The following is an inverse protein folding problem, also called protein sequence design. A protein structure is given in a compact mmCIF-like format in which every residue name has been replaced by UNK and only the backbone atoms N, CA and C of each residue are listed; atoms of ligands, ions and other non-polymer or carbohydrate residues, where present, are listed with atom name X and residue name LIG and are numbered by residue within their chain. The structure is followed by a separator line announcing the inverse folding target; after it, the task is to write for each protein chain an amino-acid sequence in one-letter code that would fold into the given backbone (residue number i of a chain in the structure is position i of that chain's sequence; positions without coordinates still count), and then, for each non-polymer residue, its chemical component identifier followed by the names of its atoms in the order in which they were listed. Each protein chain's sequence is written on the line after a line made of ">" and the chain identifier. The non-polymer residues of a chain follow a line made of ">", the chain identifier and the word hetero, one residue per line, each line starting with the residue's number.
data_IF_534417832118
#
_entry.id   IF_534417832118
#
_cell.length_a   1.000
_cell.length_b   1.000
_cell.length_c   1.000
_cell.angle_alpha   90.00
_cell.angle_beta   90.00
_cell.angle_gamma   90.00
#
_symmetry.space_group_name_H-M   'P 1'
#
loop_
_entity.id
_entity.type
_entity.pdbx_description
1 polymer ?
#
# COMPACT_ATOMS: atom_id res chain seq x y z
N UNK A 1 8.99 -10.46 4.33
CA UNK A 1 7.29 -10.30 3.72
C UNK A 1 6.49 -11.58 3.62
N UNK A 2 5.32 -11.79 4.19
CA UNK A 2 4.73 -13.13 3.87
C UNK A 2 3.52 -12.71 2.94
N UNK A 3 3.44 -13.08 1.80
CA UNK A 3 2.15 -12.79 0.91
C UNK A 3 1.38 -13.98 0.22
N UNK A 4 0.04 -13.69 1.03
CA UNK A 4 -0.84 -14.82 1.18
C UNK A 4 -2.01 -14.48 -0.05
N UNK A 5 -2.05 -15.69 -1.24
CA UNK A 5 -2.61 -15.98 -2.39
C UNK A 5 -3.69 -17.17 -2.36
N UNK A 6 -4.31 -16.84 -2.58
CA UNK A 6 -5.17 -18.41 -3.78
C UNK A 6 -4.43 -18.89 -4.53
N UNK A 7 -4.29 -20.37 -4.35
CA UNK A 7 -3.89 -21.26 -5.69
C UNK A 7 -5.04 -21.23 -6.75
N UNK A 8 -5.03 -21.88 -7.81
CA UNK A 8 -5.83 -22.17 -9.24
C UNK A 8 -7.07 -22.94 -8.17
N UNK A 9 -6.90 -23.65 -7.17
CA UNK A 9 -8.01 -24.52 -6.42
C UNK A 9 -8.74 -23.18 -5.44
N UNK A 10 -8.61 -22.37 -5.65
CA UNK A 10 -8.93 -21.36 -4.54
C UNK A 10 -8.42 -21.63 -3.04
N UNK A 11 -7.25 -22.57 -2.73
CA UNK A 11 -7.19 -22.86 -1.58
C UNK A 11 -6.12 -21.34 -1.12
N UNK A 12 -6.07 -21.26 -0.11
CA UNK A 12 -5.38 -19.92 0.27
C UNK A 12 -3.89 -20.45 0.33
N UNK A 13 -3.11 -20.23 -0.12
CA UNK A 13 -1.39 -20.58 -0.01
C UNK A 13 -0.46 -19.04 0.53
N UNK A 14 1.06 -19.28 0.77
CA UNK A 14 1.65 -18.03 1.15
C UNK A 14 3.12 -17.96 0.37
N UNK A 15 3.20 -17.01 0.10
CA UNK A 15 4.62 -17.28 -0.67
C UNK A 15 5.77 -15.96 0.72
N UNK A 16 6.81 -16.87 0.80
CA UNK A 16 8.11 -16.13 2.11
C UNK A 16 8.75 -15.39 0.90
N UNK A 17 8.34 -13.96 1.08
CA UNK A 17 9.47 -13.22 -0.25
C UNK A 17 10.17 -12.27 1.42
N UNK A 18 11.72 -13.02 0.66
CA UNK A 18 12.61 -12.36 1.52
C UNK A 18 13.81 -10.89 0.94
N UNK A 19 13.37 -10.60 -0.24
CA UNK A 19 13.51 -9.22 -1.14
C UNK A 19 14.68 -9.74 -1.98
N UNK A 20 14.84 -11.25 -2.14
CA UNK A 20 16.24 -11.54 -3.41
C UNK A 20 15.18 -12.75 -4.26
N UNK A 21 14.35 -13.95 -3.23
CA UNK A 21 14.11 -15.24 -3.73
C UNK A 21 12.62 -14.48 -4.97
N UNK A 22 12.81 -13.33 -5.84
CA UNK A 22 11.74 -13.65 -6.47
C UNK A 22 11.57 -14.71 -7.96
N UNK A 23 12.85 -15.03 -8.10
CA UNK A 23 13.01 -16.22 -8.97
C UNK A 23 12.34 -17.41 -8.34
N UNK A 24 11.98 -17.53 -7.29
CA UNK A 24 11.19 -18.72 -6.96
C UNK A 24 9.91 -18.50 -6.38
N UNK A 25 9.19 -17.36 -6.80
CA UNK A 25 7.61 -17.12 -6.84
C UNK A 25 7.19 -17.64 -7.51
N UNK A 26 5.86 -18.56 -6.88
CA UNK A 26 4.49 -19.21 -7.85
C UNK A 26 4.10 -18.17 -8.95
N UNK A 27 3.58 -18.49 -9.60
CA UNK A 27 3.08 -18.07 -10.44
C UNK A 27 1.39 -17.56 -10.97
N UNK A 28 1.41 -16.68 -9.66
CA UNK A 28 -0.03 -16.10 -9.55
C UNK A 28 0.75 -14.41 -9.38
N UNK A 29 -0.84 -14.08 -9.88
CA UNK A 29 -0.89 -12.12 -10.39
C UNK A 29 -0.36 -11.87 -9.24
N UNK A 30 -1.31 -11.66 -8.02
CA UNK A 30 -0.99 -11.18 -6.87
C UNK A 30 0.18 -10.84 -6.39
N UNK A 31 0.65 -12.37 -6.37
CA UNK A 31 2.56 -12.49 -5.83
C UNK A 31 3.51 -11.57 -6.64
N UNK A 32 3.59 -11.75 -8.13
CA UNK A 32 3.90 -10.99 -8.60
C UNK A 32 3.69 -9.57 -8.66
N UNK A 33 2.58 -8.98 -8.28
CA UNK A 33 2.12 -7.43 -8.31
C UNK A 33 2.20 -7.29 -6.75
N UNK A 34 2.95 -7.70 -5.95
CA UNK A 34 3.58 -7.35 -4.49
C UNK A 34 4.96 -6.95 -4.39
N UNK A 35 5.66 -8.27 -5.54
CA UNK A 35 6.79 -8.34 -5.78
C UNK A 35 7.56 -7.30 -6.84
N UNK A 36 6.33 -6.86 -7.74
CA UNK A 36 6.50 -5.90 -8.67
C UNK A 36 6.83 -4.62 -7.94
N UNK A 37 5.82 -3.98 -6.96
CA UNK A 37 5.33 -2.91 -6.54
C UNK A 37 6.67 -2.79 -5.36
N UNK A 38 7.22 -3.85 -4.39
CA UNK A 38 8.25 -3.56 -3.89
C UNK A 38 9.90 -3.68 -4.89
N UNK A 39 10.10 -4.23 -5.68
CA UNK A 39 11.23 -4.33 -6.83
C UNK A 39 11.53 -2.62 -7.25
N UNK A 40 10.00 -2.27 -8.00
CA UNK A 40 9.75 -0.48 -8.30
C UNK A 40 10.08 0.19 -7.16
N UNK A 41 9.38 0.08 -6.12
CA UNK A 41 9.94 1.20 -4.92
C UNK A 41 11.21 1.16 -4.77
N UNK A 42 12.40 0.10 -4.38
CA UNK A 42 13.29 -0.20 -3.51
C UNK A 42 14.56 0.37 -5.24
N UNK A 43 13.67 0.15 -6.41
CA UNK A 43 14.82 0.46 -7.65
C UNK A 43 15.07 1.65 -8.05
N UNK A 44 14.21 2.52 -7.25
CA UNK A 44 14.00 3.77 -7.63
C UNK A 44 14.46 4.78 -6.32
N UNK A 45 14.70 4.15 -4.91
CA UNK A 45 15.47 4.62 -4.01
C UNK A 45 14.38 4.66 -2.76
N UNK A 46 12.74 4.66 -3.20
CA UNK A 46 12.26 4.46 -1.70
C UNK A 46 12.03 3.09 -1.39
N UNK A 47 10.59 2.84 -0.64
CA UNK A 47 10.75 1.45 -0.01
C UNK A 47 11.18 1.08 1.03
N UNK A 48 12.04 1.60 1.71
CA UNK A 48 12.66 0.99 2.82
C UNK A 48 11.77 0.33 4.04
N UNK A 49 10.49 0.21 4.00
CA UNK A 49 9.91 -0.17 5.09
C UNK A 49 9.55 -1.49 4.93
N UNK A 50 8.96 -1.23 3.34
CA UNK A 50 8.71 -2.81 2.17
C UNK A 50 10.05 -3.59 2.34
N UNK A 51 11.45 -2.95 2.27
CA UNK A 51 12.36 -3.77 2.41
C UNK A 51 12.98 -4.40 3.94
N UNK A 52 12.81 -3.54 5.14
CA UNK A 52 12.55 -3.85 6.42
C UNK A 52 11.34 -5.13 6.47
N UNK A 53 10.19 -5.09 6.19
CA UNK A 53 9.42 -6.05 6.31
C UNK A 53 10.02 -7.25 5.46
N UNK A 54 10.58 -7.11 3.86
CA UNK A 54 11.03 -8.20 3.58
C UNK A 54 12.20 -9.26 3.93
N UNK A 55 12.86 -8.41 4.52
CA UNK A 55 14.42 -8.93 5.16
C UNK A 55 14.44 -9.28 6.43
N UNK A 56 13.72 -8.23 7.05
CA UNK A 56 14.12 -8.88 8.80
C UNK A 56 13.20 -9.98 9.49
N UNK A 57 13.71 -10.56 9.62
CA UNK A 57 12.64 -12.57 10.17
C UNK A 57 11.97 -11.99 11.52
N UNK A 58 11.82 -10.46 12.19
CA UNK A 58 11.23 -10.10 13.52
C UNK A 58 9.93 -9.57 13.12
N UNK A 59 10.05 -9.05 11.72
CA UNK A 59 8.77 -8.19 11.19
C UNK A 59 7.90 -9.33 10.95
N UNK A 60 8.18 -10.15 9.98
CA UNK A 60 6.80 -10.86 9.65
C UNK A 60 5.53 -10.53 9.51
N UNK A 61 5.36 -9.18 8.62
CA UNK A 61 4.08 -8.93 8.35
C UNK A 61 3.49 -9.51 6.59
N UNK A 62 2.40 -9.74 6.78
CA UNK A 62 1.28 -10.15 5.95
C UNK A 62 0.67 -9.30 5.03
N UNK A 63 1.22 -10.06 3.67
CA UNK A 63 0.33 -8.75 2.42
C UNK A 63 -1.00 -10.09 2.36
N UNK A 64 -2.61 -9.25 2.00
CA UNK A 64 -2.79 -10.52 1.59
C UNK A 64 -4.01 -9.12 0.37
N UNK A 65 -4.87 -10.09 -0.63
CA UNK A 65 -5.49 -9.07 -1.94
C UNK A 65 -6.84 -8.85 -1.52
N UNK A 66 -7.04 -7.64 -2.17
CA UNK A 66 -8.21 -7.53 -1.97
C UNK A 66 -8.74 -6.80 -3.00
N UNK A 67 -10.43 -6.03 -3.44
CA UNK A 67 -10.78 -5.51 -4.44
C UNK A 67 -10.86 -3.68 -4.09
N UNK A 68 -10.79 -3.82 -2.50
CA UNK A 68 -11.19 -2.52 -1.98
C UNK A 68 -9.93 -1.08 -1.96
N UNK A 69 -9.62 -1.17 -0.58
CA UNK A 69 -8.40 -0.42 -0.15
C UNK A 69 -6.89 -0.91 0.10
N UNK A 70 -6.21 0.26 0.21
CA UNK A 70 -5.23 -0.21 0.89
C UNK A 70 -4.80 -0.19 2.48
N UNK A 71 -4.76 -0.68 3.14
CA UNK A 71 -5.04 -0.70 4.70
C UNK A 71 -4.00 -1.49 5.93
N UNK A 72 -3.29 -1.32 6.32
CA UNK A 72 -2.36 -2.01 7.41
C UNK A 72 -3.17 -2.43 8.61
N UNK A 73 -3.55 -3.28 8.92
CA UNK A 73 -4.80 -3.96 9.56
C UNK A 73 -3.38 -4.31 11.03
N UNK A 74 -3.44 -3.80 12.35
CA UNK A 74 -2.55 -4.02 13.19
C UNK A 74 -2.84 -5.38 14.11
N UNK A 75 -3.85 -5.68 14.59
CA UNK A 75 -4.56 -7.27 14.68
C UNK A 75 -4.76 -8.07 14.12
N UNK A 76 -4.50 -8.23 12.68
CA UNK A 76 -4.19 -9.48 11.94
C UNK A 76 -2.68 -9.52 11.27
N UNK A 77 -1.73 -8.45 12.03
CA UNK A 77 -0.51 -8.06 11.33
C UNK A 77 0.14 -8.27 9.92
N UNK A 78 -0.80 -7.76 9.16
CA UNK A 78 -1.37 -7.81 7.70
C UNK A 78 -1.46 -6.13 7.20
N UNK A 79 -1.16 -6.31 5.86
CA UNK A 79 -1.37 -5.52 5.34
C UNK A 79 -2.87 -5.97 4.06
N UNK A 80 -3.76 -5.37 3.96
CA UNK A 80 -4.84 -5.51 2.89
C UNK A 80 -4.35 -4.74 1.68
N UNK A 81 -4.27 -4.90 0.57
CA UNK A 81 -3.85 -4.55 -0.43
C UNK A 81 -4.47 -4.94 -2.13
N UNK A 82 -4.83 -3.81 -2.61
CA UNK A 82 -5.28 -3.53 -3.90
C UNK A 82 -4.18 -3.15 -4.94
N UNK A 83 -4.19 -3.75 -5.48
CA UNK A 83 -2.56 -3.62 -6.85
C UNK A 83 -3.09 -3.19 -7.59
N UNK A 84 -4.38 -2.31 -7.60
CA UNK A 84 -5.25 -1.38 -9.00
C UNK A 84 -5.66 -0.53 -8.49
N UNK A 85 -5.88 -0.13 -6.65
CA UNK A 85 -5.78 0.98 -5.92
C UNK A 85 -4.87 1.79 -6.16
N UNK A 86 -5.34 3.13 -6.43
CA UNK A 86 -4.29 4.06 -6.52
C UNK A 86 -4.82 5.38 -6.22
N UNK A 87 -4.05 6.46 -5.58
CA UNK A 87 -4.57 8.01 -4.97
C UNK A 87 -4.72 8.92 -5.99
N UNK A 88 -5.23 9.94 -6.66
CA UNK A 88 -5.30 10.75 -6.85
C UNK A 88 -5.03 12.03 -6.34
N UNK A 89 -4.14 12.95 -5.85
CA UNK A 89 -4.23 13.60 -5.38
C UNK A 89 -5.47 15.24 -6.12
N UNK A 90 -5.33 16.07 -5.23
CA UNK A 90 -5.91 17.12 -5.80
C UNK A 90 -5.45 17.87 -6.89
N UNK A 91 -4.71 18.05 -6.76
CA UNK A 91 -3.33 18.54 -8.28
C UNK A 91 -3.60 17.64 -9.56
N UNK A 92 -4.13 16.51 -9.24
CA UNK A 92 -4.50 15.68 -10.99
C UNK A 92 -2.91 14.40 -10.54
N UNK A 93 -2.19 14.49 -9.81
CA UNK A 93 -0.65 13.76 -9.55
C UNK A 93 -1.33 12.13 -9.00
N UNK A 94 -0.88 11.00 -9.41
CA UNK A 94 -1.49 9.91 -8.97
C UNK A 94 -0.64 9.27 -7.75
N UNK A 95 -0.73 8.96 -6.68
CA UNK A 95 0.35 8.12 -6.53
C UNK A 95 -0.35 6.55 -6.63
N UNK A 96 0.81 5.57 -7.35
CA UNK A 96 0.89 4.19 -7.65
C UNK A 96 0.65 3.32 -6.43
N UNK A 97 0.09 2.62 -6.94
CA UNK A 97 -0.20 1.05 -5.44
C UNK A 97 0.47 0.94 -4.98
N UNK A 98 2.02 0.85 -5.48
CA UNK A 98 3.56 0.25 -5.38
C UNK A 98 3.72 1.74 -3.81
N UNK A 99 3.60 2.67 -4.15
CA UNK A 99 3.65 3.66 -3.36
C UNK A 99 2.60 3.73 -2.38
N UNK A 100 1.35 3.57 -2.18
CA UNK A 100 0.49 2.71 -1.55
C UNK A 100 0.94 2.06 -0.75
N UNK A 101 1.29 0.52 -1.05
CA UNK A 101 1.63 -0.22 0.18
C UNK A 101 3.42 -0.07 0.57
N UNK A 102 4.34 0.89 0.32
CA UNK A 102 5.37 1.49 0.84
C UNK A 102 4.41 2.20 2.18
N UNK A 103 3.18 3.16 2.29
CA UNK A 103 2.74 3.40 2.99
C UNK A 103 2.18 2.99 3.98
N UNK A 104 1.56 1.77 3.82
CA UNK A 104 0.68 0.71 4.60
C UNK A 104 2.08 -0.11 5.93
N UNK A 105 3.42 -0.40 4.61
CA UNK A 105 4.30 -0.87 5.45
C UNK A 105 4.95 -0.03 6.48
N UNK A 106 4.92 1.50 6.02
CA UNK A 106 5.45 2.06 7.13
C UNK A 106 4.64 2.30 8.40
N UNK A 107 3.20 1.92 8.90
CA UNK A 107 2.45 1.75 9.64
C UNK A 107 3.10 0.50 10.41
N UNK A 108 3.36 -0.16 9.66
CA UNK A 108 3.74 -1.92 10.43
C UNK A 108 4.68 -1.87 11.19
N UNK A 109 5.80 -0.91 10.04
CA UNK A 109 6.90 -0.98 10.53
C UNK A 109 7.03 0.36 11.73
N UNK A 110 6.11 0.94 12.00
CA UNK A 110 5.84 2.11 12.96
C UNK A 110 5.15 1.44 14.54
N UNK A 111 4.13 0.36 14.32
CA UNK A 111 4.22 -0.30 14.89
C UNK A 111 4.43 -1.67 15.59
N UNK A 112 5.40 -1.91 14.94
CA UNK A 112 6.37 -3.24 15.95
C UNK A 112 7.58 -2.45 16.51
N UNK A 113 7.66 -0.98 15.82
CA UNK A 113 8.50 -0.33 16.92
C UNK A 113 7.48 0.45 18.22
N UNK A 114 6.64 0.38 18.70
CA UNK A 114 6.04 1.20 19.34
C UNK A 114 5.95 2.52 19.37
N UNK A 115 5.52 3.15 18.31
CA UNK A 115 6.05 4.22 18.11
C UNK A 115 4.33 5.02 18.38
N UNK A 116 4.70 5.75 19.28
CA UNK A 116 3.13 6.50 19.53
C UNK A 116 2.61 7.34 19.01
N UNK A 117 1.81 7.32 18.86
CA UNK A 117 0.39 7.74 18.16
C UNK A 117 -0.62 8.38 18.65
N UNK A 118 -0.59 10.07 18.35
CA UNK A 118 -1.45 11.14 18.89
C UNK A 118 -2.21 11.92 18.19
N UNK A 119 -3.60 12.55 18.26
CA UNK A 119 -4.53 12.89 17.66
C UNK A 119 -3.74 14.16 17.05
N UNK A 120 -3.76 14.37 15.69
CA UNK A 120 -3.61 15.45 14.86
C UNK A 120 -4.56 15.38 13.63
N UNK A 121 -4.97 16.91 13.91
CA UNK A 121 -6.67 17.54 13.44
C UNK A 121 -6.28 17.34 11.69
N UNK A 122 -5.32 17.06 11.11
CA UNK A 122 -4.95 17.34 9.69
C UNK A 122 -4.78 16.13 9.36
N UNK A 123 -4.17 15.00 10.05
CA UNK A 123 -3.74 13.77 9.52
C UNK A 123 -4.18 12.62 10.16
N UNK A 124 -5.27 13.35 11.04
CA UNK A 124 -5.78 12.22 12.17
C UNK A 124 -5.17 11.90 13.38
N UNK A 125 -3.47 11.51 12.78
CA UNK A 125 -2.63 11.12 13.72
C UNK A 125 -1.37 11.34 13.81
N UNK A 126 -0.25 12.16 14.22
CA UNK A 126 1.10 12.40 14.25
C UNK A 126 1.61 11.06 13.89
N UNK A 127 1.14 9.66 13.79
CA UNK A 127 1.95 8.74 13.32
C UNK A 127 1.78 8.58 11.49
N UNK A 128 0.24 9.19 11.23
CA UNK A 128 -0.25 8.92 9.83
C UNK A 128 0.70 10.54 9.12
N UNK A 129 0.78 11.24 9.69
CA UNK A 129 1.61 12.37 9.31
C UNK A 129 3.11 12.69 9.29
N UNK A 130 3.51 11.41 10.04
CA UNK A 130 5.04 10.73 9.36
C UNK A 130 5.28 10.32 8.41
N UNK A 131 4.13 8.94 8.62
CA UNK A 131 4.22 8.32 7.02
C UNK A 131 3.94 8.96 5.83
N UNK A 132 2.94 9.44 5.85
CA UNK A 132 2.76 10.60 5.09
C UNK A 132 3.84 11.78 4.15
N UNK A 133 4.52 12.48 5.49
CA UNK A 133 5.65 13.49 5.03
C UNK A 133 7.12 12.44 5.25
N UNK A 134 7.34 11.47 4.96
CA UNK A 134 8.76 10.74 5.08
C UNK A 134 8.07 9.89 3.82
N UNK A 135 7.77 8.38 4.66
CA UNK A 135 7.83 7.10 4.02
C UNK A 135 6.89 7.52 2.36
N UNK A 136 5.61 7.99 2.32
CA UNK A 136 4.66 7.90 1.00
C UNK A 136 5.40 9.11 0.28
N UNK A 137 5.61 10.43 1.01
CA UNK A 137 6.38 11.30 0.36
C UNK A 137 7.76 10.90 -0.59
N UNK A 138 8.45 10.72 -0.03
CA UNK A 138 9.82 10.22 -0.26
C UNK A 138 10.00 9.28 -1.39
N UNK A 139 8.53 8.17 -1.42
CA UNK A 139 8.65 7.05 -2.20
C UNK A 139 7.90 7.61 -3.38
N UNK A 140 7.15 8.51 -3.63
CA UNK A 140 6.23 8.95 -4.38
C UNK A 140 7.25 9.68 -5.27
N UNK A 141 8.25 10.86 -4.47
CA UNK A 141 9.05 11.48 -5.20
C UNK A 141 10.02 10.59 -6.01
N UNK A 142 10.82 9.38 -5.62
CA UNK A 142 11.12 8.68 -6.10
C UNK A 142 11.17 7.91 -7.43
N UNK A 143 10.07 7.42 -7.40
CA UNK A 143 8.95 6.90 -8.18
C UNK A 143 8.95 7.64 -9.51
N UNK A 144 8.96 9.25 -9.58
CA UNK A 144 8.76 10.13 -10.03
C UNK A 144 6.68 10.58 -10.32
N UNK A 145 6.43 9.66 -9.20
CA UNK A 145 5.18 9.91 -9.01
C UNK A 145 4.51 11.70 -9.27
N UNK A 146 5.85 12.33 -8.27
CA UNK A 146 5.31 13.74 -7.67
C UNK A 146 6.82 14.37 -8.13
N UNK A 147 6.30 15.39 -8.58
CA UNK A 147 7.97 16.56 -9.08
C UNK A 147 8.71 16.96 -7.10
N UNK A 148 9.48 16.68 -7.66
CA UNK A 148 10.80 16.85 -6.23
C UNK A 148 10.27 18.29 -5.53
N UNK A 149 9.84 19.05 -5.98
CA UNK A 149 9.44 20.26 -4.86
C UNK A 149 8.21 20.26 -4.45
N UNK A 150 7.20 18.89 -4.93
CA UNK A 150 5.92 18.94 -4.62
C UNK A 150 6.14 18.63 -3.10
N UNK A 151 4.92 19.03 -2.02
CA UNK A 151 4.54 19.30 -0.77
C UNK A 151 4.29 17.94 -0.20
N UNK A 152 3.84 17.06 -1.07
CA UNK A 152 2.80 15.81 -0.95
C UNK A 152 1.12 16.07 -0.57
N UNK A 153 0.44 15.18 -0.72
CA UNK A 153 -0.71 15.28 0.24
C UNK A 153 -0.59 15.71 1.55
N UNK A 154 -2.33 17.27 1.54
CA UNK A 154 -2.11 17.99 2.10
C UNK A 154 -2.92 17.30 4.14
N UNK A 155 -3.48 16.73 3.49
CA UNK A 155 -4.42 15.58 4.74
C UNK A 155 -4.29 14.56 4.63
N UNK A 156 -4.85 13.67 5.65
CA UNK A 156 -5.17 12.02 5.57
C UNK A 156 -6.44 11.44 4.43
N UNK A 157 -7.26 12.84 4.58
CA UNK A 157 -8.45 12.92 3.50
C UNK A 157 -8.37 13.09 2.07
N UNK A 158 -7.35 13.69 1.64
CA UNK A 158 -6.50 14.40 0.73
C UNK A 158 -6.42 13.28 -0.64
N UNK A 159 -7.18 13.59 -1.72
CA UNK A 159 -7.42 12.65 -2.51
C UNK A 159 -8.29 11.80 -2.71
N UNK A 160 -8.51 10.70 -3.81
CA UNK A 160 -9.41 9.85 -4.62
C UNK A 160 -8.73 9.08 -4.85
N UNK A 161 -9.65 7.60 -4.45
CA UNK A 161 -8.91 6.38 -5.12
C UNK A 161 -9.69 6.35 -6.51
N UNK A 162 -8.43 6.21 -7.67
CA UNK A 162 -8.52 5.55 -8.96
C UNK A 162 -8.11 4.25 -8.99
N UNK A 163 -8.69 3.52 -10.53
CA UNK A 163 -7.87 2.63 -10.65
C UNK A 163 -6.53 2.58 -11.88
N UNK A 164 -5.97 2.22 -11.58
CA UNK A 164 -4.33 2.06 -12.43
C UNK A 164 -4.43 0.78 -13.32
N UNK A 165 -3.76 0.63 -14.23
CA UNK A 165 -3.74 -0.84 -14.91
C UNK A 165 -2.70 -1.82 -14.11
N UNK A 166 -1.61 -1.40 -13.40
CA UNK A 166 -0.76 -1.82 -12.75
C UNK A 166 -0.34 -1.57 -11.55
N UNK A 167 0.36 -1.95 -10.60
CA UNK A 167 0.81 -1.77 -9.37
C UNK A 167 2.30 -0.66 -9.61
N UNK A 168 2.73 -0.20 -10.48
CA UNK A 168 3.36 0.95 -10.58
C UNK A 168 2.53 2.18 -11.52
N UNK A 169 1.79 2.43 -11.91
CA UNK A 169 1.02 2.91 -12.92
C UNK A 169 0.30 4.27 -11.55
N UNK A 170 0.85 5.51 -12.35
CA UNK A 170 0.51 6.58 -11.85
C UNK A 170 -0.29 7.56 -13.09
N UNK A 171 -0.99 6.78 -13.65
CA UNK A 171 -2.09 6.93 -14.35
C UNK A 171 -3.71 6.31 -14.45
N UNK A 172 -4.62 6.99 -14.55
CA UNK A 172 -5.63 6.82 -14.12
C UNK A 172 -6.07 5.76 -15.71
N UNK A 173 -6.62 4.48 -15.31
CA UNK A 173 -7.16 3.81 -16.60
C UNK A 173 -8.13 3.86 -17.20
N UNK A 174 -9.53 4.50 -15.94
CA UNK A 174 -10.63 4.26 -16.46
C UNK A 174 -11.66 5.18 -15.09
N UNK A 175 -12.22 6.45 -15.43
CA UNK A 175 -13.24 7.08 -14.72
C UNK A 175 -14.14 6.51 -14.08
N UNK A 176 -14.86 5.34 -15.32
CA UNK A 176 -15.88 4.49 -14.54
C UNK A 176 -15.71 3.66 -13.73
N UNK A 177 -14.38 2.71 -13.70
CA UNK A 177 -13.89 1.95 -12.92
C UNK A 177 -13.33 2.63 -11.51
N UNK A 178 -12.96 3.88 -11.77
CA UNK A 178 -12.54 4.64 -10.66
C UNK A 178 -13.91 5.14 -9.67
N UNK A 179 -15.05 5.35 -10.01
CA UNK A 179 -16.16 5.39 -9.78
C UNK A 179 -16.77 4.07 -9.05
N UNK A 180 -16.94 3.00 -10.34
CA UNK A 180 -17.28 1.37 -9.21
C UNK A 180 -16.25 1.52 -7.51
N UNK A 181 -14.91 1.56 -8.27
CA UNK A 181 -14.05 1.30 -6.84
C UNK A 181 -14.48 2.33 -5.63
N UNK A 182 -14.73 3.39 -5.69
CA UNK A 182 -15.29 4.44 -4.57
C UNK A 182 -16.31 3.39 -4.27
N UNK A 183 -17.47 3.19 -5.33
CA UNK A 183 -18.48 2.96 -4.37
C UNK A 183 -18.61 1.92 -3.59
N UNK A 184 -17.60 0.20 -4.03
CA UNK A 184 -17.56 -0.22 -3.53
C UNK A 184 -16.51 -0.23 -2.04
N UNK A 185 -15.29 0.81 -1.99
CA UNK A 185 -15.07 0.79 -0.63
C UNK A 185 -16.04 1.70 -0.18
N UNK A 186 -16.86 2.13 -0.25
CA UNK A 186 -17.84 3.00 0.48
C UNK A 186 -18.88 1.68 0.84
N UNK A 187 -19.50 0.71 0.51
CA UNK A 187 -20.19 -0.01 0.84
C UNK A 187 -19.63 -1.21 1.44
N UNK A 188 -18.22 -1.10 1.41
CA UNK A 188 -17.51 -2.16 1.93
C UNK A 188 -17.47 -1.58 3.44
N UNK A 189 -16.73 0.06 3.80
CA UNK A 189 -17.20 0.80 5.28
C UNK A 189 -18.57 0.62 5.71
N UNK A 190 -19.17 0.65 5.10
CA UNK A 190 -20.55 0.92 5.70
C UNK A 190 -20.86 -0.41 6.16
N UNK A 191 -20.43 -1.58 5.88
CA UNK A 191 -20.91 -3.03 5.90
C UNK A 191 -19.81 -3.68 7.20
N UNK A 192 -18.44 -2.96 7.26
CA UNK A 192 -17.68 -3.39 8.17
C UNK A 192 -18.23 -2.60 9.91
N UNK A 193 -19.28 -3.53 10.47
CA UNK A 193 -18.95 -3.65 11.84
C UNK A 193 -17.77 -3.43 12.80
N UNK A 194 -17.15 -2.78 13.54
CA UNK A 194 -16.01 -2.55 14.25
C UNK A 194 -17.08 -4.24 15.37
N UNK A 195 -16.25 -5.13 15.10
CA UNK A 195 -16.81 -6.28 16.25
C UNK A 195 -15.87 -5.65 17.75
N UNK A 196 -16.98 -5.94 18.57
CA UNK A 196 -16.99 -5.22 19.91
C UNK A 196 -15.87 -5.48 21.16
#
# INVERSE_FOLDING_TARGET
>A
MVIWYGDENGKQRYFMFNGINATQAPQNSFVKDVITAYNYNVANGGGENMQAIATDKKMRIGVVETGYDNVYLPNANAIRFNPTASLKLDDGNILSPATGLEHEAAHAVNNKKGVDSKIDNKYGTTEERSVIKGAELKTAKANGELPANHPGRKSHADGQWVVTRSVISNKEFSTKSSEELRKKIKEFRNSYTPEP
#
